data_IF_150520732328
#
_entry.id   IF_150520732328
#
_cell.length_a   1.000
_cell.length_b   1.000
_cell.length_c   1.000
_cell.angle_alpha   90.00
_cell.angle_beta   90.00
_cell.angle_gamma   90.00
#
_symmetry.space_group_name_H-M   'P 1'
#
loop_
_entity.id
_entity.type
_entity.pdbx_description
1 polymer ?
#
# COMPACT_ATOMS: atom_id res chain seq x y z
N UNK A 1 6.35 -18.68 -2.28
CA UNK A 1 5.87 -19.19 -2.99
C UNK A 1 4.39 -19.00 -3.71
N UNK A 2 4.19 -18.55 -5.05
CA UNK A 2 3.01 -17.97 -5.36
C UNK A 2 2.10 -19.43 -5.84
N UNK A 3 1.01 -19.70 -5.59
CA UNK A 3 0.00 -20.59 -6.09
C UNK A 3 -0.33 -20.55 -7.40
N UNK A 4 -0.36 -21.80 -8.27
CA UNK A 4 -0.60 -21.00 -9.69
C UNK A 4 -1.93 -20.66 -10.00
N UNK A 5 -2.92 -20.57 -8.97
CA UNK A 5 -4.02 -20.44 -9.17
C UNK A 5 -4.25 -18.95 -8.96
N UNK A 6 -3.33 -18.20 -8.15
CA UNK A 6 -3.47 -16.72 -7.70
C UNK A 6 -2.48 -15.51 -8.62
N UNK A 7 -1.65 -16.88 -9.24
CA UNK A 7 -0.30 -16.20 -10.40
C UNK A 7 -1.38 -16.31 -11.74
N UNK A 8 -2.80 -16.86 -11.57
CA UNK A 8 -3.34 -17.06 -13.04
C UNK A 8 -4.19 -15.85 -13.02
N UNK A 9 -4.68 -15.73 -11.58
CA UNK A 9 -5.95 -14.70 -11.40
C UNK A 9 -5.43 -13.15 -11.27
N UNK A 10 -4.14 -13.22 -10.58
CA UNK A 10 -3.70 -11.71 -11.26
C UNK A 10 -2.90 -11.36 -12.50
N UNK A 11 -2.47 -12.21 -13.37
CA UNK A 11 -2.07 -12.35 -14.49
C UNK A 11 -3.35 -11.72 -15.62
N UNK A 12 -4.46 -11.88 -15.34
CA UNK A 12 -5.91 -11.51 -15.86
C UNK A 12 -6.16 -10.22 -15.89
N UNK A 13 -5.33 -9.54 -14.98
CA UNK A 13 -5.79 -8.27 -13.82
C UNK A 13 -5.08 -7.10 -15.10
N UNK A 14 -6.12 -6.34 -15.54
CA UNK A 14 -4.85 -4.77 -16.13
C UNK A 14 -4.58 -3.96 -15.14
N UNK A 15 -3.51 -4.43 -14.55
CA UNK A 15 -2.81 -3.56 -13.93
C UNK A 15 -1.61 -2.68 -14.43
N UNK A 16 -1.81 -2.07 -14.49
CA UNK A 16 -1.12 -0.62 -15.50
C UNK A 16 -0.97 0.68 -14.87
N UNK A 17 -1.41 0.29 -13.43
CA UNK A 17 -0.97 1.16 -12.63
C UNK A 17 -0.80 1.41 -11.00
N UNK A 18 0.34 0.63 -10.73
CA UNK A 18 -0.02 -0.30 -8.89
C UNK A 18 1.15 0.36 -8.46
N UNK A 19 1.10 0.19 -7.22
CA UNK A 19 2.15 0.15 -6.25
C UNK A 19 2.83 -1.25 -6.59
N UNK A 20 4.55 -0.97 -5.92
CA UNK A 20 4.81 -2.06 -5.94
C UNK A 20 4.37 -3.64 -6.65
N UNK A 21 5.02 -4.47 -7.24
CA UNK A 21 4.53 -5.92 -7.49
C UNK A 21 4.05 -6.49 -6.61
N UNK A 22 4.82 -6.52 -6.05
CA UNK A 22 4.85 -7.53 -4.40
C UNK A 22 3.74 -7.19 -3.34
N UNK A 23 3.02 -5.56 -3.31
CA UNK A 23 2.26 -5.66 -2.65
C UNK A 23 1.15 -6.02 -3.10
N UNK A 24 0.98 -5.68 -4.74
CA UNK A 24 -0.65 -6.00 -4.89
C UNK A 24 -0.24 -7.76 -5.29
N UNK A 25 0.79 -8.20 -5.20
CA UNK A 25 0.78 -10.04 -4.91
C UNK A 25 0.06 -10.08 -3.61
N UNK A 26 0.75 -9.37 -2.53
CA UNK A 26 0.47 -9.70 -0.79
C UNK A 26 -0.89 -9.47 -0.57
N UNK A 27 -1.45 -8.23 -1.48
CA UNK A 27 -2.93 -8.01 -1.18
C UNK A 27 -4.36 -9.09 -1.58
N UNK A 28 -3.89 -9.19 -3.05
CA UNK A 28 -4.66 -10.36 -3.19
C UNK A 28 -4.61 -11.60 -2.80
N UNK A 29 -2.50 -11.88 -2.18
CA UNK A 29 -2.74 -13.08 -1.52
C UNK A 29 -3.65 -13.12 -0.58
N UNK A 30 -3.57 -12.25 0.28
CA UNK A 30 -4.51 -11.84 1.66
C UNK A 30 -6.05 -12.15 1.16
N UNK A 31 -6.52 -11.75 0.38
CA UNK A 31 -8.26 -11.79 -0.11
C UNK A 31 -8.47 -13.07 -0.86
N UNK A 32 -7.57 -13.80 -1.11
CA UNK A 32 -8.38 -15.09 -1.77
C UNK A 32 -7.85 -16.40 -1.32
N UNK A 33 -6.84 -15.84 -0.14
CA UNK A 33 -6.30 -17.51 0.44
C UNK A 33 -5.52 -17.05 1.56
N UNK A 34 -4.63 -18.55 2.25
CA UNK A 34 -4.22 -18.10 2.90
C UNK A 34 -2.24 -17.45 3.03
N UNK A 35 -1.62 -16.49 3.62
CA UNK A 35 -0.65 -16.64 3.54
C UNK A 35 -0.05 -16.72 4.85
N UNK A 36 1.33 -18.12 4.59
CA UNK A 36 1.97 -18.14 5.18
C UNK A 36 3.47 -17.52 4.93
N UNK A 37 3.96 -17.43 6.60
CA UNK A 37 5.00 -16.63 6.87
C UNK A 37 6.25 -17.91 7.25
N UNK A 38 7.11 -17.78 6.43
CA UNK A 38 8.45 -18.78 6.51
C UNK A 38 9.23 -17.72 7.37
N UNK A 39 9.89 -18.09 9.01
CA UNK A 39 10.40 -16.69 9.20
C UNK A 39 12.21 -17.59 8.73
N UNK A 40 12.51 -18.66 8.06
CA UNK A 40 13.68 -19.00 7.45
C UNK A 40 14.08 -17.93 5.94
N UNK A 41 15.17 -17.48 6.27
CA UNK A 41 15.74 -16.47 5.15
C UNK A 41 15.99 -17.51 4.18
N UNK A 42 15.20 -17.35 2.62
CA UNK A 42 15.56 -18.11 1.61
C UNK A 42 16.62 -17.95 1.07
N UNK A 43 16.85 -15.90 1.11
CA UNK A 43 17.61 -15.77 0.24
C UNK A 43 18.12 -14.15 0.69
N UNK A 44 19.73 -13.71 0.17
CA UNK A 44 20.26 -13.13 0.89
C UNK A 44 19.75 -11.46 0.06
N UNK A 45 19.66 -10.54 0.30
CA UNK A 45 19.55 -9.03 -0.33
C UNK A 45 20.46 -8.56 -0.67
N UNK A 46 21.23 -8.65 -1.85
CA UNK A 46 22.49 -7.61 -1.85
C UNK A 46 22.18 -6.09 -2.32
N UNK A 47 22.43 -5.71 -1.03
CA UNK A 47 22.36 -4.23 -1.50
C UNK A 47 23.26 -3.93 -2.54
N UNK A 48 23.14 -2.70 -3.18
CA UNK A 48 23.95 -1.86 -3.39
C UNK A 48 23.71 -0.28 -3.60
N UNK A 49 24.63 0.60 -3.92
CA UNK A 49 23.99 2.16 -3.57
C UNK A 49 23.10 2.89 -4.11
N UNK A 50 22.99 2.32 -5.60
CA UNK A 50 21.60 2.29 -6.19
C UNK A 50 20.42 1.96 -6.12
N UNK A 51 20.20 1.09 -4.79
CA UNK A 51 18.86 0.53 -4.75
C UNK A 51 18.06 1.45 -3.82
N UNK A 52 16.61 1.22 -4.53
CA UNK A 52 16.34 2.66 -4.28
C UNK A 52 15.80 2.56 -2.56
N UNK A 53 15.72 1.47 -1.90
CA UNK A 53 15.40 1.68 -0.78
C UNK A 53 16.55 1.50 0.40
N UNK A 54 17.66 1.53 -0.39
CA UNK A 54 18.93 1.17 0.55
C UNK A 54 19.68 2.44 0.64
N UNK A 55 18.82 4.00 1.23
CA UNK A 55 19.51 5.35 0.91
C UNK A 55 19.73 5.38 2.39
N UNK A 56 20.16 4.53 3.14
CA UNK A 56 20.24 5.20 4.85
C UNK A 56 21.78 5.88 4.74
N UNK A 57 21.69 6.89 4.64
CA UNK A 57 22.53 8.11 4.97
C UNK A 57 22.30 9.62 4.73
N UNK A 58 21.01 10.12 4.32
CA UNK A 58 20.76 11.03 4.14
C UNK A 58 20.34 11.95 5.36
N UNK A 59 20.88 12.88 5.98
CA UNK A 59 19.94 14.14 6.80
C UNK A 59 18.73 14.01 6.41
N UNK A 60 18.26 13.96 7.97
CA UNK A 60 16.70 13.87 8.26
C UNK A 60 15.50 14.91 7.38
N UNK A 61 16.44 16.40 7.39
CA UNK A 61 15.87 17.07 6.40
C UNK A 61 15.94 17.18 4.78
N UNK A 62 16.62 16.36 4.23
CA UNK A 62 16.92 15.95 3.07
C UNK A 62 15.83 14.56 3.05
N UNK A 63 15.74 13.86 3.58
CA UNK A 63 14.96 12.40 3.45
C UNK A 63 13.45 13.49 3.52
N UNK A 64 12.91 14.52 4.44
CA UNK A 64 11.23 14.95 4.46
C UNK A 64 11.16 15.78 3.48
N UNK A 65 12.14 16.43 2.64
CA UNK A 65 12.10 17.53 1.54
C UNK A 65 11.80 16.29 0.24
N UNK A 66 12.44 15.29 -0.03
CA UNK A 66 12.58 14.28 -0.77
C UNK A 66 11.58 13.60 -0.67
N UNK A 67 10.88 12.91 0.45
CA UNK A 67 9.57 12.08 0.48
C UNK A 67 8.85 12.94 0.21
N UNK A 68 7.93 14.30 0.31
CA UNK A 68 7.31 15.57 0.48
C UNK A 68 7.34 15.83 -1.34
N UNK A 69 8.60 15.94 -1.88
CA UNK A 69 8.91 15.86 -3.40
C UNK A 69 7.96 15.07 -4.11
N UNK A 70 7.97 13.39 -3.61
CA UNK A 70 7.83 12.64 -4.22
C UNK A 70 6.00 12.14 -4.19
N UNK A 71 5.76 12.78 -2.25
CA UNK A 71 4.06 12.55 -2.40
C UNK A 71 3.64 13.48 -3.39
N UNK A 72 3.82 14.59 -3.57
CA UNK A 72 3.28 15.76 -4.09
C UNK A 72 3.68 15.17 -5.91
N UNK A 73 4.31 14.71 -6.33
CA UNK A 73 4.55 13.77 -7.50
C UNK A 73 3.58 12.96 -8.16
N UNK A 74 3.18 14.01 -9.31
CA UNK A 74 1.79 13.28 -10.39
C UNK A 74 2.12 12.05 -10.72
N UNK A 75 3.31 11.15 -10.52
CA UNK A 75 3.65 9.84 -10.85
C UNK A 75 3.03 9.16 -9.64
N UNK A 76 2.98 9.36 -8.75
CA UNK A 76 2.73 8.55 -7.27
C UNK A 76 1.39 9.40 -6.38
N UNK A 77 1.01 10.37 -7.21
CA UNK A 77 -0.35 11.07 -6.26
C UNK A 77 -1.95 9.63 -6.65
N UNK A 78 -2.41 9.18 -5.19
CA UNK A 78 -3.19 8.41 -5.70
C UNK A 78 -3.41 7.28 -5.88
N UNK A 79 -1.89 6.77 -5.97
CA UNK A 79 -2.13 5.50 -6.84
C UNK A 79 -2.78 3.87 -5.93
N UNK A 80 -2.62 4.39 -4.41
CA UNK A 80 -3.17 3.12 -3.81
C UNK A 80 -4.74 3.50 -3.80
N UNK A 81 -5.36 5.30 -3.89
CA UNK A 81 -6.66 4.74 -4.30
C UNK A 81 -7.31 4.39 -5.74
N UNK A 82 -6.52 4.53 -6.27
CA UNK A 82 -6.43 3.88 -7.45
C UNK A 82 -6.55 2.28 -7.43
N UNK A 83 -5.75 1.77 -7.09
CA UNK A 83 -5.32 0.33 -6.52
C UNK A 83 -6.77 -0.25 -5.85
N UNK A 84 -6.89 0.63 -4.91
CA UNK A 84 -8.26 0.09 -3.92
C UNK A 84 -9.25 -0.17 -4.71
N UNK A 85 -10.04 0.94 -5.14
CA UNK A 85 -11.34 1.14 -6.36
C UNK A 85 -11.18 -0.34 -7.31
N UNK A 86 -9.92 -0.66 -7.79
CA UNK A 86 -9.93 -2.03 -8.88
C UNK A 86 -9.84 -2.98 -7.74
N UNK A 87 -8.80 -3.41 -6.67
CA UNK A 87 -9.19 -4.51 -5.52
C UNK A 87 -10.41 -4.53 -5.15
N UNK A 88 -11.43 -3.02 -4.58
CA UNK A 88 -12.39 -3.62 -4.20
C UNK A 88 -14.00 -4.09 -4.85
N UNK A 89 -13.81 -3.87 -6.18
CA UNK A 89 -14.58 -4.35 -7.10
C UNK A 89 -13.84 -5.62 -7.59
N UNK A 90 -13.47 -6.07 -7.73
CA UNK A 90 -13.02 -7.49 -8.18
C UNK A 90 -13.11 -8.39 -6.95
N UNK A 91 -12.77 -7.94 -5.38
CA UNK A 91 -12.78 -8.69 -4.64
C UNK A 91 -13.95 -8.33 -3.47
N UNK A 92 -15.58 -7.71 -4.21
CA UNK A 92 -16.06 -7.38 -3.11
C UNK A 92 -17.26 -8.70 -2.56
N UNK A 93 -17.31 -9.75 -2.87
CA UNK A 93 -18.16 -10.72 -2.55
C UNK A 93 -17.14 -11.50 -0.92
N UNK A 94 -15.49 -11.15 -1.05
CA UNK A 94 -14.84 -11.71 -0.31
C UNK A 94 -14.87 -11.05 0.95
N UNK A 95 -14.83 -9.14 0.68
CA UNK A 95 -14.55 -8.67 1.77
C UNK A 95 -15.65 -8.30 2.98
N UNK A 96 -14.73 -8.47 3.88
CA UNK A 96 -15.85 -8.35 5.33
C UNK A 96 -16.62 -6.62 5.42
N UNK A 97 -18.00 -6.48 5.71
CA UNK A 97 -18.39 -5.07 5.99
C UNK A 97 -17.17 -3.63 6.42
N UNK A 98 -16.26 -4.52 7.56
CA UNK A 98 -15.77 -3.73 8.36
C UNK A 98 -14.57 -3.11 7.32
N UNK A 99 -13.97 -4.22 6.39
CA UNK A 99 -12.74 -3.98 5.46
C UNK A 99 -13.06 -3.17 4.55
N UNK A 100 -13.98 -3.70 3.88
CA UNK A 100 -14.82 -2.64 2.72
C UNK A 100 -15.07 -1.27 2.83
N UNK A 101 -15.45 -1.01 4.15
CA UNK A 101 -15.92 0.34 5.09
C UNK A 101 -14.82 0.96 4.89
N UNK A 102 -13.95 0.29 5.34
CA UNK A 102 -12.46 0.84 5.29
C UNK A 102 -11.79 1.65 4.13
N UNK A 103 -11.69 0.52 3.37
CA UNK A 103 -11.72 0.79 2.05
C UNK A 103 -12.43 2.00 0.70
N UNK A 104 -13.44 1.92 1.13
CA UNK A 104 -14.17 3.09 0.79
C UNK A 104 -13.74 4.53 1.27
N UNK A 105 -13.70 4.42 2.71
CA UNK A 105 -13.70 6.06 3.26
C UNK A 105 -12.03 5.94 2.82
N UNK A 106 -11.06 5.24 2.44
CA UNK A 106 -9.70 5.09 1.65
C UNK A 106 -9.65 5.84 0.34
N UNK A 107 -10.45 5.53 -1.09
CA UNK A 107 -11.09 5.82 -2.00
C UNK A 107 -12.08 6.99 -1.78
N UNK A 108 -12.48 7.68 -0.61
CA UNK A 108 -13.39 9.05 -0.72
C UNK A 108 -12.04 10.15 0.42
N UNK A 109 -11.51 9.49 0.64
CA UNK A 109 -10.32 10.46 1.27
C UNK A 109 -9.91 11.64 0.50
N UNK A 110 -9.44 11.44 -1.27
CA UNK A 110 -8.97 12.14 -1.69
C UNK A 110 -9.88 13.38 -1.95
N UNK A 111 -11.10 13.25 -2.05
CA UNK A 111 -12.24 14.51 -1.55
C UNK A 111 -12.88 14.56 -0.49
N UNK A 112 -13.02 14.04 0.30
CA UNK A 112 -13.43 14.17 1.86
C UNK A 112 -12.65 14.22 2.85
N UNK A 113 -12.46 15.13 3.62
CA UNK A 113 -12.10 14.90 5.30
C UNK A 113 -12.48 14.43 5.91
N UNK A 114 -14.04 14.05 6.12
CA UNK A 114 -14.21 12.89 7.13
C UNK A 114 -13.78 12.12 6.95
N UNK A 115 -13.72 11.27 5.63
CA UNK A 115 -13.12 10.25 5.39
C UNK A 115 -11.54 9.71 5.34
N UNK A 116 -10.97 11.27 5.64
CA UNK A 116 -9.32 11.00 5.90
C UNK A 116 -9.18 10.86 7.81
N UNK A 117 -10.19 11.54 8.33
CA UNK A 117 -10.17 11.20 9.69
C UNK A 117 -10.94 9.69 10.16
N UNK A 118 -11.44 9.29 9.71
CA UNK A 118 -11.66 8.20 9.98
C UNK A 118 -10.36 6.86 9.97
N UNK A 119 -9.94 7.11 8.77
CA UNK A 119 -8.58 6.50 7.93
C UNK A 119 -7.80 7.00 9.15
N UNK A 120 -7.28 8.24 9.55
CA UNK A 120 -6.61 8.23 10.57
C UNK A 120 -6.45 7.37 11.83
N UNK A 121 -7.64 7.75 12.20
CA UNK A 121 -8.00 7.11 13.65
C UNK A 121 -8.89 5.29 13.76
N UNK A 122 -8.73 4.98 12.22
CA UNK A 122 -9.20 3.72 12.37
C UNK A 122 -7.72 2.58 12.71
N UNK A 123 -8.44 1.56 13.70
CA UNK A 123 -7.75 0.77 14.52
C UNK A 123 -6.95 -0.35 13.30
N UNK A 124 -7.19 -0.36 11.87
CA UNK A 124 -6.98 -1.32 11.09
C UNK A 124 -5.70 -0.05 10.50
N UNK A 125 -5.50 0.96 10.46
CA UNK A 125 -4.26 1.80 10.10
C UNK A 125 -3.20 1.81 11.50
N UNK A 126 -3.41 1.37 12.35
CA UNK A 126 -1.70 1.09 13.25
C UNK A 126 -1.22 -0.16 12.04
N UNK A 127 -0.29 0.06 12.94
CA UNK A 127 1.07 -0.61 12.47
C UNK A 127 1.97 -1.15 13.00
N UNK A 128 2.78 -1.96 13.76
CA UNK A 128 3.99 -2.49 13.56
C UNK A 128 4.92 -1.39 13.75
N UNK A 129 5.17 -1.07 12.60
CA UNK A 129 6.15 0.01 11.74
C UNK A 129 5.45 1.41 12.01
N UNK A 130 5.91 1.56 13.26
CA UNK A 130 5.38 3.13 13.73
C UNK A 130 5.67 4.44 12.43
N UNK A 131 6.95 4.24 11.97
CA UNK A 131 7.48 4.73 10.86
C UNK A 131 6.72 4.64 9.47
N UNK A 132 6.30 3.60 9.40
CA UNK A 132 5.30 3.47 7.70
C UNK A 132 3.83 4.31 8.53
N UNK A 133 3.38 4.08 10.14
CA UNK A 133 1.79 4.18 10.09
C UNK A 133 1.87 5.69 10.32
N UNK A 134 2.77 6.50 11.10
CA UNK A 134 3.13 8.01 10.71
C UNK A 134 2.96 8.42 9.05
N UNK A 135 4.02 7.76 8.19
CA UNK A 135 3.87 8.12 6.95
C UNK A 135 2.65 8.32 6.18
N UNK A 136 2.04 7.05 6.17
CA UNK A 136 0.45 6.66 6.16
C UNK A 136 -0.08 7.78 6.61
N UNK A 137 -0.31 8.30 7.81
CA UNK A 137 -1.27 8.88 8.41
C UNK A 137 -1.20 10.79 7.79
N UNK A 138 0.61 11.48 8.00
CA UNK A 138 0.52 12.39 7.16
C UNK A 138 0.03 12.40 5.87
N UNK A 139 0.24 11.45 4.69
CA UNK A 139 0.22 11.04 3.63
C UNK A 139 -1.70 11.56 3.26
N UNK A 140 -2.28 10.28 4.33
CA UNK A 140 -3.64 10.75 4.19
C UNK A 140 -4.61 12.07 4.34
N UNK A 141 -3.52 12.50 5.68
CA UNK A 141 -4.26 14.41 5.73
C UNK A 141 -3.98 14.58 5.03
N UNK A 142 -3.31 14.95 4.32
CA UNK A 142 -2.31 15.60 2.50
C UNK A 142 -3.51 15.30 1.69
N UNK A 143 -4.10 14.34 1.93
CA UNK A 143 -4.93 14.04 0.33
C UNK A 143 -3.87 13.29 -0.79
N UNK A 144 -2.91 12.89 -0.68
CA UNK A 144 -1.93 12.59 -1.13
C UNK A 144 -1.96 10.31 -1.50
N UNK A 145 -2.92 10.18 -0.72
CA UNK A 145 -2.86 8.41 -0.45
C UNK A 145 -3.38 7.90 -2.55
#
# INVERSE_FOLDING_TARGET
MLNNILRNYIAQKNIKKFPMHDFVVMTYAIAKGNVIYDSNPSFSYRVHDANVIASGGKNTLTHIKDSLKRWFSNSHRNELSEFAKVFMKDNKDCLDMETSSYITNLIKSKYNLICRVRIVFNRNTKSDNKRAERSFKIRTILGVV
#
